data_IF_666497234580
#
_entry.id   IF_666497234580
#
_cell.length_a   1.000
_cell.length_b   1.000
_cell.length_c   1.000
_cell.angle_alpha   90.00
_cell.angle_beta   90.00
_cell.angle_gamma   90.00
#
_symmetry.space_group_name_H-M   'P 1'
#
loop_
_entity.id
_entity.type
_entity.pdbx_description
1 polymer ?
#
# COMPACT_ATOMS: atom_id res chain seq x y z
N UNK A 1 -37.17 -7.77 19.05
CA UNK A 1 -35.70 -7.99 19.02
C UNK A 1 -35.20 -9.17 18.48
N UNK A 2 -35.96 -10.14 17.94
CA UNK A 2 -34.78 -11.01 16.92
C UNK A 2 -34.29 -10.23 15.62
N UNK A 3 -35.43 -9.72 15.18
CA UNK A 3 -34.92 -8.92 13.58
C UNK A 3 -33.99 -7.78 13.68
N UNK A 4 -33.70 -7.51 15.02
CA UNK A 4 -32.42 -6.28 15.45
C UNK A 4 -31.33 -7.22 15.70
N UNK A 5 -31.31 -8.09 16.25
CA UNK A 5 -29.82 -9.18 16.44
C UNK A 5 -29.38 -9.85 14.88
N UNK A 6 -30.48 -10.09 14.09
CA UNK A 6 -30.22 -10.17 12.73
C UNK A 6 -30.07 -9.27 11.97
N UNK A 7 -29.92 -7.89 12.25
CA UNK A 7 -29.02 -7.30 11.40
C UNK A 7 -28.26 -6.73 12.05
N UNK A 8 -27.97 -6.62 13.32
CA UNK A 8 -26.52 -6.50 13.59
C UNK A 8 -25.70 -7.82 13.22
N UNK A 9 -25.87 -9.03 13.35
CA UNK A 9 -24.87 -10.47 12.57
C UNK A 9 -24.53 -9.80 11.06
N UNK A 10 -25.71 -9.61 10.21
CA UNK A 10 -25.41 -9.55 8.69
C UNK A 10 -24.26 -8.08 8.74
N UNK A 11 -24.23 -6.89 9.81
CA UNK A 11 -23.47 -5.77 9.68
C UNK A 11 -22.07 -6.42 10.13
N UNK A 12 -22.12 -7.08 11.13
CA UNK A 12 -20.78 -7.88 11.23
C UNK A 12 -20.15 -8.71 10.65
N UNK A 13 -21.18 -9.85 9.59
CA UNK A 13 -20.50 -10.04 8.64
C UNK A 13 -19.83 -9.11 7.58
N UNK A 14 -20.19 -8.41 7.18
CA UNK A 14 -20.38 -7.08 6.02
C UNK A 14 -19.00 -6.50 6.53
N UNK A 15 -18.92 -6.11 7.76
CA UNK A 15 -17.68 -5.76 7.93
C UNK A 15 -16.45 -6.76 7.78
N UNK A 16 -16.57 -8.04 8.41
CA UNK A 16 -15.63 -8.72 8.10
C UNK A 16 -15.58 -9.35 6.97
N UNK A 17 -16.22 -9.11 6.11
CA UNK A 17 -15.89 -9.44 4.71
C UNK A 17 -14.69 -8.23 4.16
N UNK A 18 -15.04 -7.35 4.56
CA UNK A 18 -14.71 -5.83 3.71
C UNK A 18 -13.43 -5.83 4.48
N UNK A 19 -13.18 -5.93 5.95
CA UNK A 19 -12.02 -6.32 6.45
C UNK A 19 -11.08 -7.71 5.64
N UNK A 20 -11.47 -8.61 5.06
CA UNK A 20 -10.78 -9.64 4.61
C UNK A 20 -10.47 -8.78 3.33
N UNK A 21 -10.95 -8.51 2.11
CA UNK A 21 -10.96 -8.18 1.25
C UNK A 21 -9.63 -6.47 1.28
N UNK A 22 -9.79 -5.79 1.86
CA UNK A 22 -8.71 -4.95 2.32
C UNK A 22 -7.04 -5.95 2.94
N UNK A 23 -7.50 -6.89 3.68
CA UNK A 23 -6.16 -7.47 3.68
C UNK A 23 -5.55 -8.07 2.42
N UNK A 24 -6.39 -8.85 1.66
CA UNK A 24 -6.09 -9.30 0.74
C UNK A 24 -4.93 -8.02 -0.40
N UNK A 25 -5.82 -7.08 -0.38
CA UNK A 25 -5.32 -5.88 -1.43
C UNK A 25 -4.06 -5.40 -0.96
N UNK A 26 -4.10 -5.66 0.76
CA UNK A 26 -2.78 -5.27 0.89
C UNK A 26 -2.30 -5.69 1.09
N UNK A 27 -1.67 -7.27 1.14
CA UNK A 27 -0.97 -8.19 0.87
C UNK A 27 0.04 -8.68 -0.83
N UNK A 28 -1.14 -7.99 -1.40
CA UNK A 28 -1.10 -7.87 -2.84
C UNK A 28 -0.31 -7.32 -3.15
N UNK A 29 -0.51 -5.83 -2.42
CA UNK A 29 0.37 -4.55 -3.09
C UNK A 29 1.59 -4.62 -2.61
N UNK A 30 1.71 -5.02 -1.41
CA UNK A 30 3.15 -5.21 -0.27
C UNK A 30 4.01 -6.28 -1.21
N UNK A 31 3.44 -7.82 -1.90
CA UNK A 31 3.89 -8.64 -2.56
C UNK A 31 4.50 -7.73 -4.36
N UNK A 32 4.09 -7.38 -4.45
CA UNK A 32 3.87 -6.29 -6.19
C UNK A 32 5.34 -5.09 -5.73
N UNK A 33 5.43 -4.52 -4.63
CA UNK A 33 6.28 -3.29 -4.39
C UNK A 33 7.26 -4.32 -4.02
N UNK A 34 7.53 -5.30 -3.28
CA UNK A 34 8.51 -6.38 -2.88
C UNK A 34 9.49 -7.13 -4.20
N UNK A 35 8.59 -6.97 -5.45
CA UNK A 35 9.29 -7.79 -6.29
C UNK A 35 9.95 -6.80 -7.18
N UNK A 36 10.07 -5.36 -6.62
CA UNK A 36 10.89 -4.50 -7.59
C UNK A 36 12.46 -5.07 -7.98
N UNK A 37 13.20 -5.43 -7.33
CA UNK A 37 14.49 -5.88 -7.08
C UNK A 37 15.10 -4.63 -6.30
N UNK A 38 14.72 -3.53 -6.40
CA UNK A 38 15.43 -2.41 -5.72
C UNK A 38 15.27 -1.89 -4.82
N UNK A 39 15.80 -1.95 -3.41
CA UNK A 39 15.68 -1.72 -2.54
C UNK A 39 15.55 -0.35 -2.17
N UNK A 40 16.01 0.50 -2.98
CA UNK A 40 15.43 2.38 -3.01
C UNK A 40 13.93 2.29 -3.32
N UNK A 41 13.94 1.89 -4.24
CA UNK A 41 12.58 1.88 -4.39
C UNK A 41 11.36 0.64 -3.98
N UNK A 42 11.53 0.02 -3.42
CA UNK A 42 10.77 -0.99 -2.79
C UNK A 42 10.78 0.17 -1.42
N UNK A 43 11.64 0.68 -0.70
CA UNK A 43 11.79 1.47 0.36
C UNK A 43 10.73 2.55 0.57
N UNK A 44 10.94 3.27 -0.83
CA UNK A 44 10.04 4.22 -0.70
C UNK A 44 8.63 4.21 -1.17
N UNK A 45 7.81 3.09 -1.87
CA UNK A 45 6.51 2.55 -2.31
C UNK A 45 6.16 2.06 -1.10
N UNK A 46 6.64 1.07 -0.50
CA UNK A 46 6.43 0.37 1.47
C UNK A 46 6.27 1.70 2.12
N UNK A 47 7.11 2.50 2.30
CA UNK A 47 6.56 3.27 3.44
C UNK A 47 5.93 4.56 2.92
N UNK A 48 5.07 4.29 1.52
CA UNK A 48 4.38 5.67 1.14
C UNK A 48 3.32 4.74 0.87
N UNK A 49 2.85 3.74 0.74
CA UNK A 49 1.64 3.55 -0.27
C UNK A 49 1.25 2.04 1.34
N UNK A 50 1.72 1.80 2.02
CA UNK A 50 2.04 0.73 2.98
C UNK A 50 2.07 1.29 4.96
N UNK A 51 2.79 2.27 4.92
CA UNK A 51 3.40 2.98 6.13
C UNK A 51 2.63 4.69 5.80
N UNK A 52 1.91 4.98 4.98
CA UNK A 52 1.20 5.67 4.88
C UNK A 52 1.88 7.27 5.19
N UNK A 53 3.19 6.74 4.84
CA UNK A 53 4.12 8.18 5.18
C UNK A 53 4.09 9.42 4.17
N UNK A 54 4.42 10.91 4.18
CA UNK A 54 4.64 11.89 3.67
C UNK A 54 6.21 11.71 3.05
N UNK A 55 6.57 12.22 1.52
CA UNK A 55 7.62 12.05 0.71
C UNK A 55 8.12 12.70 1.96
N UNK A 56 8.32 13.71 3.01
CA UNK A 56 9.58 14.95 3.71
C UNK A 56 9.74 13.56 4.70
N UNK A 57 8.65 12.76 5.59
CA UNK A 57 9.04 11.80 6.24
C UNK A 57 10.06 10.97 5.60
N UNK A 58 9.62 10.68 4.18
CA UNK A 58 10.55 9.38 4.09
C UNK A 58 12.08 10.17 3.85
N UNK A 59 11.85 11.19 2.59
CA UNK A 59 13.43 11.69 2.80
C UNK A 59 14.15 11.86 3.79
N UNK A 60 13.55 12.05 5.03
CA UNK A 60 13.91 12.77 6.29
C UNK A 60 15.30 10.87 6.87
N UNK A 61 13.71 9.86 6.48
CA UNK A 61 14.15 8.86 6.91
C UNK A 61 15.51 7.69 6.32
N UNK A 62 15.53 8.55 5.05
CA UNK A 62 16.07 7.73 4.06
C UNK A 62 17.37 8.79 3.70
N UNK A 63 17.50 10.22 4.84
CA UNK A 63 18.98 10.57 4.77
C UNK A 63 18.89 11.69 3.07
N UNK A 64 18.21 11.37 2.24
CA UNK A 64 17.95 12.51 1.33
C UNK A 64 17.21 13.68 1.35
N UNK A 65 17.22 14.70 0.52
CA UNK A 65 16.58 15.80 -0.31
C UNK A 65 15.03 15.27 -1.04
N UNK A 66 14.83 16.30 -0.44
CA UNK A 66 13.14 16.14 -0.54
C UNK A 66 13.01 16.05 -2.36
N UNK A 67 13.53 16.82 -2.97
CA UNK A 67 13.48 16.35 -4.07
C UNK A 67 14.08 15.02 -4.90
N UNK A 68 15.11 14.76 -4.61
CA UNK A 68 15.92 13.28 -4.48
C UNK A 68 14.74 12.26 -4.42
N UNK A 69 13.94 12.55 -3.16
CA UNK A 69 13.22 11.53 -2.74
C UNK A 69 11.72 11.53 -3.55
N UNK A 70 11.52 12.74 -4.14
CA UNK A 70 10.51 13.06 -5.19
C UNK A 70 10.63 12.56 -6.50
N UNK A 71 11.66 12.47 -7.36
CA UNK A 71 12.66 12.37 -7.87
C UNK A 71 12.36 10.05 -7.77
N UNK A 72 12.91 9.90 -6.76
CA UNK A 72 12.72 8.32 -7.20
C UNK A 72 11.31 7.57 -7.13
N UNK A 73 11.07 8.93 -6.13
CA UNK A 73 9.31 7.97 -6.00
C UNK A 73 8.77 7.65 -7.34
N UNK A 74 8.93 9.05 -8.27
CA UNK A 74 8.81 8.78 -9.93
C UNK A 74 9.35 7.43 -10.75
N UNK A 75 10.87 7.82 -10.39
CA UNK A 75 11.19 6.40 -10.87
C UNK A 75 10.51 4.81 -10.39
N UNK A 76 10.46 5.04 -9.21
CA UNK A 76 9.92 3.73 -8.32
C UNK A 76 8.67 3.37 -8.80
N UNK A 77 7.91 4.29 -9.23
CA UNK A 77 6.24 3.80 -9.84
C UNK A 77 6.41 3.57 -11.41
N UNK A 78 7.29 4.71 -12.18
CA UNK A 78 7.35 3.77 -13.60
C UNK A 78 8.02 2.63 -13.83
N UNK A 79 8.83 1.87 -12.79
CA UNK A 79 9.10 0.34 -12.45
C UNK A 79 8.16 -0.58 -12.35
N UNK A 80 7.51 -0.28 -11.13
CA UNK A 80 6.36 -0.86 -11.05
C UNK A 80 5.37 -1.12 -12.04
N UNK A 81 4.69 0.67 -12.43
CA UNK A 81 3.74 0.03 -13.92
C UNK A 81 4.85 -0.85 -14.81
N UNK A 82 6.14 -0.81 -15.18
CA UNK A 82 6.61 -1.63 -16.39
C UNK A 82 6.52 -2.99 -16.11
N UNK A 83 7.11 -3.18 -14.50
CA UNK A 83 6.63 -4.60 -14.17
C UNK A 83 5.54 -5.54 -14.11
N UNK A 84 4.59 -5.01 -13.57
CA UNK A 84 2.66 -5.18 -13.34
C UNK A 84 2.01 -4.66 -14.06
N UNK A 85 2.10 -4.26 -15.60
CA UNK A 85 2.08 -4.27 -16.65
C UNK A 85 1.12 -5.25 -17.26
N UNK A 86 -0.08 -5.56 -16.79
CA UNK A 86 -1.17 -6.44 -17.90
C UNK A 86 -2.25 -6.03 -17.29
N UNK A 87 -2.94 -5.25 -17.86
CA UNK A 87 -4.15 -4.95 -18.50
C UNK A 87 -3.88 -4.45 -19.69
#
# INVERSE_FOLDING_TARGET
MAETVVKIICMEDEICSELKDFTQIKHKIINEIQSLGDDTYISILFKKYVEYKTLEQIAIELNYSYDRTKHLHGFALKRFKTQHSVL
#
